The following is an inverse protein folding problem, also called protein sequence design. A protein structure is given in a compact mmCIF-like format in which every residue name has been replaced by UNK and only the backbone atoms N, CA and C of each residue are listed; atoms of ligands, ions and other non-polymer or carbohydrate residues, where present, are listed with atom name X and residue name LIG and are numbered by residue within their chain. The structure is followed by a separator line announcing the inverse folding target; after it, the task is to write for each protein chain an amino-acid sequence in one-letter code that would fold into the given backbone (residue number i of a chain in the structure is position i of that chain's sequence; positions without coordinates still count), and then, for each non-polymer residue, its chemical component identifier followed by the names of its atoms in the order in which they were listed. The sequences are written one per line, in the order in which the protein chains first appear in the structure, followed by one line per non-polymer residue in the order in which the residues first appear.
data_IF_633443228139
#
_entry.id   IF_633443228139
#
_cell.length_a   1.000
_cell.length_b   1.000
_cell.length_c   1.000
_cell.angle_alpha   90.00
_cell.angle_beta   90.00
_cell.angle_gamma   90.00
#
_symmetry.space_group_name_H-M   'P 1'
#
loop_
_entity.id
_entity.type
_entity.pdbx_description
1 polymer ?
#
# COMPACT_ATOMS: atom_id res chain seq x y z
N UNK A 1 -3.50 9.95 24.42
CA UNK A 1 -2.91 8.55 23.69
C UNK A 1 -3.56 8.30 22.43
N UNK A 2 -4.79 8.56 22.28
CA UNK A 2 -5.95 9.05 20.95
C UNK A 2 -5.67 10.03 20.33
N UNK A 3 -4.87 11.17 20.74
CA UNK A 3 -4.49 12.38 19.83
C UNK A 3 -3.73 11.94 19.05
N UNK A 4 -2.62 11.17 19.45
CA UNK A 4 -1.20 10.59 18.63
C UNK A 4 -1.67 10.00 17.79
N UNK A 5 -2.33 8.97 18.14
CA UNK A 5 -2.74 7.88 17.22
C UNK A 5 -3.16 8.75 15.72
N UNK A 6 -4.24 9.33 16.27
CA UNK A 6 -5.25 9.52 15.16
C UNK A 6 -4.62 10.71 14.24
N UNK A 7 -3.02 11.03 14.88
CA UNK A 7 -2.26 12.68 13.85
C UNK A 7 -1.55 11.40 13.09
N UNK A 8 -0.50 10.27 13.48
CA UNK A 8 0.09 9.05 13.35
C UNK A 8 -1.04 8.81 12.24
N UNK A 9 -2.09 8.33 12.51
CA UNK A 9 -2.85 7.76 11.07
C UNK A 9 -3.06 8.70 10.04
N UNK A 10 -3.51 10.03 10.41
CA UNK A 10 -3.73 10.92 9.25
C UNK A 10 -2.49 11.63 8.31
N UNK A 11 -1.57 11.42 9.13
CA UNK A 11 0.27 11.07 8.48
C UNK A 11 0.06 9.91 7.50
N UNK A 12 -0.01 8.58 8.08
CA UNK A 12 0.53 7.38 6.92
C UNK A 12 -0.90 7.83 5.87
N UNK A 13 -2.05 7.77 6.12
CA UNK A 13 -2.64 8.35 5.00
C UNK A 13 -2.49 9.27 3.56
N UNK A 14 -1.94 10.31 3.93
CA UNK A 14 -0.90 11.23 3.24
C UNK A 14 -0.13 10.78 2.63
N UNK A 15 0.66 10.21 2.88
CA UNK A 15 1.89 9.22 2.68
C UNK A 15 1.76 8.43 1.62
N UNK A 16 0.64 7.45 1.89
CA UNK A 16 -0.33 6.26 0.77
C UNK A 16 -0.76 7.23 -0.62
N UNK A 17 -1.30 8.46 -0.17
CA UNK A 17 -2.24 9.03 -1.43
C UNK A 17 -0.97 9.55 -2.08
N UNK A 18 0.37 9.81 -2.01
CA UNK A 18 1.82 9.89 -2.69
C UNK A 18 1.89 8.70 -3.60
N UNK A 19 1.29 7.63 -3.39
CA UNK A 19 2.00 6.62 -4.12
C UNK A 19 1.09 6.41 -5.34
N UNK A 20 1.94 6.03 -6.45
CA UNK A 20 1.27 5.39 -7.55
C UNK A 20 0.08 4.39 -7.01
N UNK A 21 -1.12 4.68 -8.33
CA UNK A 21 -2.28 4.11 -7.63
C UNK A 21 -1.92 2.61 -6.98
N UNK A 22 -1.54 1.44 -8.85
CA UNK A 22 -1.16 0.48 -8.14
C UNK A 22 -0.32 0.20 -7.44
N UNK A 23 0.38 0.34 -6.79
CA UNK A 23 1.04 0.55 -5.54
C UNK A 23 0.16 0.47 -4.04
N UNK A 24 -0.39 1.24 -4.19
CA UNK A 24 -1.17 1.97 -3.28
C UNK A 24 -2.14 0.52 -3.11
N UNK A 25 -3.14 0.26 -4.39
CA UNK A 25 -4.11 -0.72 -4.24
C UNK A 25 -3.30 -2.17 -3.65
N UNK A 26 -2.16 -2.15 -4.31
CA UNK A 26 -1.26 -3.44 -4.25
C UNK A 26 -1.10 -3.69 -2.60
N UNK A 27 -0.79 -2.64 -1.45
CA UNK A 27 -1.07 -2.16 -0.16
C UNK A 27 -2.22 -2.79 0.39
N UNK A 28 -3.02 -2.14 -0.22
CA UNK A 28 -4.75 -2.33 0.53
C UNK A 28 -4.76 -3.93 0.42
N UNK A 29 -5.31 -3.90 -0.85
CA UNK A 29 -5.70 -5.31 -1.04
C UNK A 29 -4.81 -6.43 -0.20
N UNK A 30 -3.15 -6.51 0.17
CA UNK A 30 -2.31 -7.04 0.82
C UNK A 30 -2.75 -7.41 2.21
N UNK A 31 -2.52 -6.13 2.49
CA UNK A 31 -2.41 -5.82 4.06
C UNK A 31 -3.88 -5.73 4.74
N UNK A 32 -5.04 -5.14 4.41
CA UNK A 32 -6.08 -4.80 4.82
C UNK A 32 -7.55 -6.01 4.38
N UNK A 33 -7.09 -6.52 3.19
CA UNK A 33 -8.21 -7.25 2.82
C UNK A 33 -7.04 -8.50 2.62
N UNK A 34 -5.66 -8.92 2.85
CA UNK A 34 -5.21 -10.09 3.21
C UNK A 34 -4.96 -11.17 1.92
N UNK A 35 -5.57 -10.35 0.76
CA UNK A 35 -5.50 -10.97 -0.43
C UNK A 35 -3.97 -12.13 -1.02
N UNK A 36 -3.91 -12.86 -1.91
CA UNK A 36 -2.76 -13.43 -1.95
C UNK A 36 -2.22 -12.65 -3.36
N UNK A 37 -1.26 -12.58 -3.62
CA UNK A 37 -0.29 -11.44 -5.16
C UNK A 37 -1.38 -11.98 -5.84
N UNK A 38 -1.37 -12.96 -6.32
CA UNK A 38 -2.67 -13.81 -7.46
C UNK A 38 -3.93 -12.58 -7.63
N UNK A 39 -4.30 -13.02 -6.25
CA UNK A 39 -5.81 -12.35 -6.40
C UNK A 39 -5.95 -10.66 -6.30
N UNK A 40 -4.47 -10.08 -5.84
CA UNK A 40 -4.25 -8.83 -5.83
C UNK A 40 -4.01 -8.41 -7.29
N UNK A 41 -2.98 -9.21 -8.05
CA UNK A 41 -2.88 -9.27 -9.70
C UNK A 41 -4.07 -9.17 -10.47
N UNK A 42 -5.46 -9.75 -10.21
CA UNK A 42 -6.47 -9.59 -10.82
C UNK A 42 -7.06 -8.81 -10.25
N UNK A 43 -7.31 -8.26 -9.47
CA UNK A 43 -7.89 -7.15 -9.09
C UNK A 43 -7.66 -6.17 -9.61
N UNK A 44 -6.21 -5.35 -9.71
CA UNK A 44 -5.41 -4.39 -10.63
C UNK A 44 -5.00 -4.22 -11.64
N UNK A 45 -5.50 -5.48 -12.40
CA UNK A 45 -5.69 -5.44 -13.48
C UNK A 45 -4.19 -5.76 -14.52
N UNK A 46 -3.62 -6.98 -13.35
CA UNK A 46 -2.45 -7.07 -14.16
C UNK A 46 -1.51 -8.49 -13.47
N UNK A 47 -0.44 -8.74 -13.77
CA UNK A 47 -0.12 -10.74 -13.10
C UNK A 47 0.31 -10.12 -11.72
N UNK A 48 0.59 -11.74 -11.13
CA UNK A 48 0.81 -11.69 -9.89
C UNK A 48 2.19 -11.38 -9.52
N UNK A 49 3.06 -11.76 -10.96
CA UNK A 49 4.73 -11.39 -10.24
C UNK A 49 4.22 -9.48 -10.85
N UNK A 50 3.63 -8.74 -11.45
CA UNK A 50 3.67 -7.56 -11.62
C UNK A 50 2.67 -6.52 -9.94
N UNK A 51 1.61 -7.44 -9.16
CA UNK A 51 1.41 -7.37 -7.83
C UNK A 51 2.44 -7.35 -6.63
N UNK A 52 3.78 -8.40 -6.96
CA UNK A 52 4.36 -8.02 -5.90
C UNK A 52 5.46 -7.02 -6.49
N UNK A 53 5.87 -6.62 -7.12
CA UNK A 53 7.04 -5.59 -7.58
C UNK A 53 6.08 -4.03 -7.11
N UNK A 54 4.97 -4.04 -7.37
CA UNK A 54 3.96 -2.74 -7.31
C UNK A 54 3.85 -2.82 -5.43
N UNK A 55 3.59 -4.06 -4.72
CA UNK A 55 3.67 -4.03 -3.50
C UNK A 55 4.95 -3.41 -2.87
N UNK A 56 5.98 -4.66 -3.19
CA UNK A 56 7.67 -4.54 -2.75
C UNK A 56 7.98 -3.02 -2.94
N UNK A 57 7.10 -2.30 -4.48
CA UNK A 57 8.39 -0.79 -4.43
C UNK A 57 7.13 0.10 -3.58
N UNK A 58 5.92 0.04 -3.29
CA UNK A 58 5.05 0.85 -2.47
C UNK A 58 5.54 0.88 -1.06
N UNK A 59 5.67 -0.27 -0.33
CA UNK A 59 6.23 -0.31 0.93
C UNK A 59 7.62 0.56 0.75
N UNK A 60 8.78 0.33 0.22
CA UNK A 60 9.78 0.44 0.33
C UNK A 60 9.38 2.25 -0.27
N UNK A 61 8.89 3.16 -0.72
CA UNK A 61 8.33 4.59 -1.07
C UNK A 61 7.64 5.22 0.41
N UNK A 62 6.84 3.87 0.76
CA UNK A 62 6.32 4.15 2.03
C UNK A 62 7.07 4.79 3.09
N UNK A 63 8.35 4.05 2.74
CA UNK A 63 9.31 4.16 3.91
C UNK A 63 10.19 5.29 3.97
N UNK A 64 10.74 5.61 2.92
CA UNK A 64 11.32 6.55 2.25
C UNK A 64 10.65 8.17 2.23
N UNK A 65 9.42 8.22 2.33
CA UNK A 65 8.17 9.13 3.03
C UNK A 65 7.63 8.97 4.38
N UNK A 66 8.31 7.96 4.96
CA UNK A 66 8.33 8.12 6.50
C UNK A 66 9.41 8.80 7.29
N UNK A 67 10.43 8.38 6.88
CA UNK A 67 11.76 9.00 7.27
C UNK A 67 11.94 10.41 7.12
#
# INVERSE_FOLDING_TARGET
MSAVIASEAARARMMMEQLPEKQRLAIAFRIDEGMSFREVGEMIGSSESAARVNYFHGIRRLRDLME
#
